data_IF_912965144271
#
_entry.id   IF_912965144271
#
_cell.length_a   1.000
_cell.length_b   1.000
_cell.length_c   1.000
_cell.angle_alpha   90.00
_cell.angle_beta   90.00
_cell.angle_gamma   90.00
#
_symmetry.space_group_name_H-M   'P 1'
#
loop_
_entity.id
_entity.type
_entity.pdbx_description
1 polymer ?
#
# COMPACT_ATOMS: atom_id res chain seq x y z
N UNK A 1 -46.23 -33.50 18.13
CA UNK A 1 -45.97 -31.94 18.82
C UNK A 1 -45.77 -31.64 17.62
N UNK A 2 -46.74 -30.60 17.41
CA UNK A 2 -46.80 -29.52 16.15
C UNK A 2 -45.97 -28.91 16.61
N UNK A 3 -44.81 -28.09 15.95
CA UNK A 3 -43.72 -27.54 15.95
C UNK A 3 -44.25 -26.07 15.51
N UNK A 4 -44.74 -24.70 16.01
CA UNK A 4 -45.24 -23.42 15.16
C UNK A 4 -43.87 -22.91 14.96
N UNK A 5 -43.67 -22.76 13.17
CA UNK A 5 -42.69 -22.13 13.31
C UNK A 5 -43.12 -20.51 13.03
N UNK A 6 -42.56 -19.81 14.70
CA UNK A 6 -42.81 -18.25 14.54
C UNK A 6 -42.60 -17.40 13.46
N UNK A 7 -42.63 -16.87 12.14
CA UNK A 7 -42.13 -16.12 11.99
C UNK A 7 -42.22 -14.86 12.03
N UNK A 8 -40.86 -14.09 12.94
CA UNK A 8 -41.11 -13.11 13.49
C UNK A 8 -40.87 -12.10 12.16
N UNK A 9 -42.14 -11.52 11.80
CA UNK A 9 -42.09 -10.51 11.60
C UNK A 9 -41.16 -9.33 12.06
N UNK A 10 -40.09 -9.50 11.83
CA UNK A 10 -39.27 -8.20 10.88
C UNK A 10 -38.29 -8.64 10.83
N UNK A 11 -38.15 -9.64 9.25
CA UNK A 11 -36.52 -9.58 9.29
C UNK A 11 -36.68 -8.00 7.99
N UNK A 12 -36.39 -7.21 8.87
CA UNK A 12 -35.34 -5.96 8.75
C UNK A 12 -34.11 -6.43 7.85
N UNK A 13 -34.39 -6.71 6.64
CA UNK A 13 -33.73 -6.83 5.68
C UNK A 13 -32.33 -6.30 5.93
N UNK A 14 -31.21 -6.76 6.68
CA UNK A 14 -30.28 -6.08 6.88
C UNK A 14 -29.83 -4.89 5.80
N UNK A 15 -29.49 -3.45 5.94
CA UNK A 15 -29.59 -2.53 4.75
C UNK A 15 -28.08 -2.78 4.32
N UNK A 16 -27.55 -4.02 3.70
CA UNK A 16 -26.80 -4.70 2.95
C UNK A 16 -27.19 -3.75 1.36
N UNK A 17 -26.73 -2.67 1.06
CA UNK A 17 -27.10 -2.11 -0.31
C UNK A 17 -25.81 -2.29 -1.35
N UNK A 18 -25.98 -3.55 -1.94
CA UNK A 18 -24.55 -3.71 -2.34
C UNK A 18 -23.96 -2.90 -3.24
N UNK A 19 -24.60 -1.79 -3.66
CA UNK A 19 -23.72 -0.65 -4.55
C UNK A 19 -23.47 0.49 -4.06
N UNK A 20 -24.22 0.79 -2.98
CA UNK A 20 -23.40 2.07 -1.35
C UNK A 20 -22.03 0.93 -1.00
N UNK A 21 -22.52 -0.01 -0.19
CA UNK A 21 -21.13 -1.02 0.18
C UNK A 21 -19.74 -0.45 -0.93
N UNK A 22 -20.32 -0.99 -1.86
CA UNK A 22 -19.47 -1.30 -3.04
C UNK A 22 -18.65 -0.17 -3.45
N UNK A 23 -19.79 1.01 -3.73
CA UNK A 23 -18.80 2.84 -3.91
C UNK A 23 -17.73 2.87 -2.27
N UNK A 24 -18.34 2.50 -1.25
CA UNK A 24 -17.24 3.23 -0.03
C UNK A 24 -16.27 2.27 -0.45
N UNK A 25 -15.60 1.09 -1.15
CA UNK A 25 -14.83 0.40 -0.87
C UNK A 25 -13.66 1.36 -2.24
N UNK A 26 -15.02 1.51 -3.42
CA UNK A 26 -13.91 2.08 -4.02
C UNK A 26 -13.49 3.86 -4.04
N UNK A 27 -14.46 4.44 -3.03
CA UNK A 27 -13.75 5.76 -2.69
C UNK A 27 -12.55 5.35 -2.14
N UNK A 28 -12.46 4.45 -0.93
CA UNK A 28 -11.46 4.30 -0.26
C UNK A 28 -10.00 3.52 -0.89
N UNK A 29 -10.11 2.60 -1.95
CA UNK A 29 -9.43 2.36 -3.03
C UNK A 29 -8.58 3.30 -3.71
N UNK A 30 -9.68 4.42 -4.38
CA UNK A 30 -8.81 5.43 -5.24
C UNK A 30 -8.49 6.39 -4.40
N UNK A 31 -8.68 6.74 -3.20
CA UNK A 31 -7.73 7.64 -2.32
C UNK A 31 -6.64 6.69 -2.04
N UNK A 32 -6.71 5.68 -1.32
CA UNK A 32 -5.23 4.65 -1.94
C UNK A 32 -4.07 4.29 -2.75
N UNK A 33 -4.33 5.13 -3.77
CA UNK A 33 -4.07 5.17 -5.28
C UNK A 33 -3.88 6.42 -5.44
N UNK A 34 -4.32 7.72 -5.02
CA UNK A 34 -3.94 8.79 -5.12
C UNK A 34 -2.77 9.16 -4.39
N UNK A 35 -3.03 8.66 -2.86
CA UNK A 35 -1.60 8.47 -1.72
C UNK A 35 -0.53 8.03 -2.38
N UNK A 36 -0.64 7.07 -3.11
CA UNK A 36 0.82 6.04 -3.86
C UNK A 36 1.43 6.70 -4.68
N UNK A 37 0.57 7.90 -5.41
CA UNK A 37 1.11 8.74 -6.49
C UNK A 37 1.27 9.84 -6.34
N UNK A 38 0.78 10.15 -5.08
CA UNK A 38 1.66 11.77 -4.42
C UNK A 38 2.92 11.22 -3.65
N UNK A 39 2.78 10.06 -2.81
CA UNK A 39 4.25 9.58 -2.49
C UNK A 39 4.92 9.42 -3.35
N UNK A 40 4.50 8.90 -5.01
CA UNK A 40 6.31 8.65 -5.49
C UNK A 40 6.66 9.87 -6.03
N UNK A 41 5.29 11.22 -6.34
CA UNK A 41 6.03 12.57 -6.40
C UNK A 41 7.03 13.20 -5.70
N UNK A 42 6.46 13.04 -4.18
CA UNK A 42 7.35 13.62 -2.71
C UNK A 42 8.65 12.51 -2.97
N UNK A 43 8.64 11.46 -3.50
CA UNK A 43 9.52 10.75 -3.34
C UNK A 43 10.71 11.10 -4.53
N UNK A 44 10.29 11.53 -5.40
CA UNK A 44 11.37 12.19 -6.59
C UNK A 44 11.61 13.49 -6.31
N UNK A 45 10.70 14.56 -5.44
CA UNK A 45 10.69 15.61 -5.50
C UNK A 45 12.26 15.68 -4.91
N UNK A 46 12.01 15.27 -3.14
CA UNK A 46 13.04 14.79 -1.98
C UNK A 46 13.85 14.01 -2.76
N UNK A 47 14.36 13.22 -3.54
CA UNK A 47 15.68 12.67 -4.50
C UNK A 47 16.68 13.92 -5.03
N UNK A 48 15.87 14.47 -5.94
CA UNK A 48 15.98 15.57 -6.86
C UNK A 48 16.70 16.87 -5.70
N UNK A 49 16.03 17.19 -4.56
CA UNK A 49 16.41 17.80 -3.44
C UNK A 49 17.92 17.60 -2.90
N UNK A 50 17.74 16.30 -2.39
CA UNK A 50 19.28 15.58 -2.21
C UNK A 50 20.40 15.74 -2.50
N UNK A 51 20.33 15.43 -3.75
CA UNK A 51 20.81 14.81 -4.76
C UNK A 51 21.38 15.96 -5.22
N UNK A 52 21.05 17.65 -5.21
CA UNK A 52 21.33 19.03 -5.40
C UNK A 52 22.44 19.22 -4.17
N UNK A 53 21.83 18.88 -2.85
CA UNK A 53 22.58 19.20 -1.49
C UNK A 53 23.65 18.28 -1.30
N UNK A 54 23.95 17.21 -1.87
CA UNK A 54 24.89 16.56 -1.74
C UNK A 54 25.83 15.79 -2.76
N UNK A 55 25.75 16.32 -3.64
CA UNK A 55 26.61 15.91 -5.27
C UNK A 55 28.16 16.59 -4.97
N UNK A 56 28.06 17.89 -4.25
CA UNK A 56 29.61 18.17 -3.81
C UNK A 56 30.12 17.87 -2.14
N UNK A 57 29.60 16.60 -1.71
CA UNK A 57 30.11 16.23 -0.71
C UNK A 57 30.38 14.83 -0.96
N UNK A 58 31.73 14.42 -0.52
CA UNK A 58 32.53 13.02 -0.80
C UNK A 58 31.73 12.03 0.25
N UNK A 59 30.58 11.63 0.42
CA UNK A 59 30.05 10.71 0.88
C UNK A 59 30.38 9.19 0.63
N UNK A 60 30.33 8.19 1.56
CA UNK A 60 31.20 6.69 1.79
C UNK A 60 30.06 5.98 0.58
N UNK A 61 29.06 6.39 0.28
CA UNK A 61 28.34 5.16 -0.58
C UNK A 61 27.84 6.18 -1.58
N UNK A 62 28.50 7.10 -1.94
CA UNK A 62 27.98 7.83 -3.19
C UNK A 62 26.79 8.42 -2.53
N UNK A 63 26.62 9.72 -2.96
CA UNK A 63 25.56 10.88 -3.17
C UNK A 63 23.89 10.72 -3.77
N UNK A 64 23.89 9.88 -4.93
CA UNK A 64 22.94 9.27 -5.61
C UNK A 64 22.21 8.25 -4.38
N UNK A 65 23.05 7.09 -3.94
CA UNK A 65 22.68 6.33 -2.96
C UNK A 65 22.23 6.96 -1.70
N UNK A 66 22.78 7.73 -1.22
CA UNK A 66 22.28 8.25 0.10
C UNK A 66 21.12 9.13 -0.17
N UNK A 67 21.12 10.16 -1.21
CA UNK A 67 19.94 10.75 -1.54
C UNK A 67 18.44 10.06 -1.77
N UNK A 68 19.06 8.81 -2.43
CA UNK A 68 17.97 7.73 -2.99
C UNK A 68 17.57 7.35 -1.57
N UNK A 69 18.20 6.61 -0.27
CA UNK A 69 17.75 6.14 0.96
C UNK A 69 16.66 7.07 1.38
N UNK A 70 18.01 8.48 1.81
CA UNK A 70 16.29 9.64 2.51
C UNK A 70 15.08 10.33 1.71
N UNK A 71 15.19 10.14 0.35
CA UNK A 71 13.81 9.81 -0.12
C UNK A 71 13.10 9.26 0.16
N UNK A 72 13.44 8.24 0.19
CA UNK A 72 12.15 6.67 0.26
C UNK A 72 12.41 6.64 1.77
N UNK A 73 13.02 7.04 2.69
CA UNK A 73 12.39 7.04 4.33
C UNK A 73 11.36 7.68 4.12
N UNK A 74 11.64 9.43 3.92
CA UNK A 74 10.59 10.25 3.86
C UNK A 74 9.09 10.30 3.60
N UNK A 75 9.33 10.01 2.38
CA UNK A 75 8.46 9.29 0.91
C UNK A 75 7.58 8.37 1.29
N UNK A 76 8.27 7.23 2.17
CA UNK A 76 7.42 5.86 3.27
C UNK A 76 7.12 6.59 4.55
N UNK A 77 7.22 7.55 5.23
CA UNK A 77 6.37 8.09 6.24
C UNK A 77 5.55 8.86 5.70
N UNK A 78 5.61 9.90 5.10
CA UNK A 78 4.64 10.22 4.10
C UNK A 78 3.51 9.82 3.46
N UNK A 79 3.56 8.59 2.66
CA UNK A 79 2.52 7.74 2.62
C UNK A 79 2.10 7.13 3.82
N UNK A 80 2.67 6.35 4.70
CA UNK A 80 2.01 5.92 6.07
C UNK A 80 1.38 6.85 6.53
N UNK A 81 1.78 8.01 7.09
CA UNK A 81 0.43 9.17 7.39
C UNK A 81 -0.62 9.70 6.83
N UNK A 82 -0.37 9.61 5.26
CA UNK A 82 -1.57 9.92 4.71
C UNK A 82 -2.61 8.51 4.92
N UNK A 83 -2.39 7.29 4.15
CA UNK A 83 -2.66 5.75 4.87
C UNK A 83 -3.44 6.21 5.89
N UNK A 84 -2.88 5.81 6.87
CA UNK A 84 -3.48 6.43 8.30
C UNK A 84 -4.44 7.15 8.43
N UNK A 85 -4.46 8.74 8.01
CA UNK A 85 -4.85 9.59 8.79
C UNK A 85 -6.05 10.29 7.50
N UNK A 86 -6.09 9.60 6.56
CA UNK A 86 -7.05 10.35 5.13
C UNK A 86 -7.88 9.26 4.41
N UNK A 87 -6.67 8.18 4.19
CA UNK A 87 -7.31 6.89 3.12
C UNK A 87 -8.37 5.96 4.40
N UNK A 88 -7.81 5.32 5.51
CA UNK A 88 -8.06 4.26 5.89
C UNK A 88 -8.73 5.25 7.79
N UNK A 89 -8.22 6.30 7.71
CA UNK A 89 -8.85 6.63 9.22
C UNK A 89 -8.78 5.87 10.29
N UNK A 90 -6.97 5.24 10.27
CA UNK A 90 -7.22 4.63 11.69
C UNK A 90 -7.23 5.43 13.09
N UNK A 91 -7.94 4.10 13.77
CA UNK A 91 -8.62 4.86 15.25
C UNK A 91 -7.31 4.01 16.24
N UNK A 92 -6.66 3.49 15.60
CA UNK A 92 -5.64 2.50 16.83
C UNK A 92 -4.29 3.35 16.97
N UNK A 93 -3.44 2.49 17.93
CA UNK A 93 -2.35 2.84 18.11
C UNK A 93 -1.71 2.74 16.90
N UNK A 94 -0.73 4.26 16.53
CA UNK A 94 0.11 4.64 15.83
C UNK A 94 1.36 3.82 15.18
N UNK A 95 1.69 3.87 16.05
CA UNK A 95 2.98 3.04 16.46
C UNK A 95 3.10 1.75 16.10
N UNK A 96 1.92 0.62 16.42
CA UNK A 96 1.41 -0.62 15.86
C UNK A 96 0.98 -0.51 14.56
N UNK A 97 0.22 0.71 13.90
CA UNK A 97 0.04 0.64 12.50
C UNK A 97 1.42 0.60 12.03
N UNK A 98 2.22 1.28 12.31
CA UNK A 98 3.61 1.72 11.46
C UNK A 98 4.35 0.92 11.41
N UNK A 99 4.42 0.15 13.02
CA UNK A 99 5.36 -1.26 12.70
C UNK A 99 4.64 -2.63 11.88
N UNK A 100 3.40 -2.73 11.56
CA UNK A 100 3.08 -3.31 10.81
C UNK A 100 2.93 -2.85 8.74
N UNK A 101 2.84 -1.92 9.04
CA UNK A 101 2.69 -1.00 7.39
C UNK A 101 4.55 -1.26 7.28
N UNK A 102 5.65 -1.33 7.95
CA UNK A 102 6.91 -1.50 7.49
C UNK A 102 6.90 -2.95 7.35
N UNK A 103 6.91 -3.96 8.33
CA UNK A 103 6.63 -5.58 8.01
C UNK A 103 5.83 -5.50 6.22
N UNK A 104 4.80 -4.84 6.55
CA UNK A 104 4.41 -5.12 4.73
C UNK A 104 4.88 -4.38 3.86
N UNK A 105 5.58 -3.66 3.70
CA UNK A 105 6.75 -2.82 3.05
C UNK A 105 7.77 -3.87 2.73
N UNK A 106 8.58 -4.17 3.54
CA UNK A 106 9.58 -4.89 3.73
C UNK A 106 8.94 -6.41 2.92
N UNK A 107 7.51 -7.01 3.09
CA UNK A 107 7.53 -8.35 2.72
C UNK A 107 6.77 -8.23 1.23
N UNK A 108 6.31 -6.81 1.11
CA UNK A 108 6.06 -6.73 -0.84
C UNK A 108 7.02 -6.36 -1.41
N UNK A 109 8.14 -5.91 -1.36
CA UNK A 109 9.72 -5.61 -1.70
C UNK A 109 10.51 -7.07 -2.14
N UNK A 110 10.59 -8.13 -0.88
CA UNK A 110 10.75 -9.32 -1.43
C UNK A 110 10.29 -9.71 -2.09
N UNK A 111 8.49 -9.93 -1.72
CA UNK A 111 7.68 -10.65 -3.34
C UNK A 111 7.92 -9.62 -4.39
N UNK A 112 7.85 -8.88 -4.88
CA UNK A 112 8.28 -8.44 -5.92
C UNK A 112 9.70 -8.82 -6.20
N UNK A 113 10.46 -8.54 -5.54
CA UNK A 113 11.98 -9.28 -6.52
C UNK A 113 11.43 -10.98 -6.74
N UNK A 114 11.57 -11.84 -5.88
CA UNK A 114 11.40 -13.10 -5.74
C UNK A 114 10.29 -13.49 -7.41
N UNK A 115 9.20 -12.76 -7.15
CA UNK A 115 7.69 -13.23 -8.31
C UNK A 115 8.37 -12.34 -9.91
N UNK A 116 9.07 -11.33 -9.74
CA UNK A 116 9.61 -11.04 -11.03
C UNK A 116 10.94 -11.30 -11.62
N UNK A 117 12.05 -11.88 -10.44
CA UNK A 117 12.54 -13.12 -10.98
C UNK A 117 12.91 -14.49 -11.39
N UNK A 118 11.48 -14.99 -10.65
CA UNK A 118 11.08 -15.92 -10.86
C UNK A 118 10.04 -16.05 -12.89
N UNK A 119 9.44 -14.48 -12.67
CA UNK A 119 8.77 -14.39 -13.88
C UNK A 119 9.50 -14.47 -15.36
N UNK A 120 10.65 -13.89 -15.15
CA UNK A 120 11.90 -13.66 -16.53
C UNK A 120 12.33 -15.11 -16.25
N UNK A 121 12.47 -15.77 -15.39
CA UNK A 121 12.81 -17.08 -15.64
C UNK A 121 11.75 -18.20 -16.01
N UNK A 122 10.86 -18.05 -16.35
CA UNK A 122 9.58 -18.26 -17.50
C UNK A 122 9.80 -18.17 -18.43
N UNK A 123 9.55 -16.75 -18.58
CA UNK A 123 9.51 -15.84 -20.03
C UNK A 123 11.11 -15.19 -20.60
N UNK A 124 12.34 -15.64 -20.56
CA UNK A 124 13.49 -15.43 -20.44
C UNK A 124 13.44 -14.59 -22.27
N UNK A 125 12.26 -14.52 -22.90
CA UNK A 125 12.38 -13.58 -24.44
C UNK A 125 11.51 -12.15 -23.49
N UNK A 126 11.27 -11.90 -22.63
CA UNK A 126 10.11 -10.72 -22.20
C UNK A 126 11.23 -9.73 -21.83
N UNK A 127 11.53 -8.30 -21.73
CA UNK A 127 11.99 -7.64 -20.95
C UNK A 127 11.42 -8.12 -19.57
N UNK A 128 12.44 -7.34 -18.79
CA UNK A 128 11.96 -7.51 -16.92
C UNK A 128 11.01 -6.68 -16.52
N UNK A 129 10.71 -5.39 -17.47
CA UNK A 129 10.11 -3.78 -16.96
C UNK A 129 8.63 -4.89 -17.68
N UNK A 130 8.34 -5.53 -18.54
CA UNK A 130 7.04 -6.61 -18.56
C UNK A 130 6.82 -7.19 -18.08
N UNK A 131 7.25 -7.77 -17.39
CA UNK A 131 7.41 -9.02 -16.35
C UNK A 131 6.80 -7.86 -15.21
N UNK A 132 7.08 -7.26 -14.79
CA UNK A 132 7.47 -6.11 -13.15
C UNK A 132 6.18 -5.95 -13.15
N UNK A 133 5.57 -4.93 -14.10
CA UNK A 133 4.22 -4.11 -14.20
C UNK A 133 3.22 -4.86 -13.81
N UNK A 134 2.39 -6.16 -14.42
CA UNK A 134 1.93 -7.34 -13.87
C UNK A 134 1.96 -7.44 -12.40
N UNK A 135 3.27 -8.05 -12.00
CA UNK A 135 3.26 -8.58 -10.10
C UNK A 135 3.43 -6.95 -9.64
N UNK A 136 3.46 -5.83 -9.93
CA UNK A 136 3.53 -4.72 -8.95
C UNK A 136 2.04 -4.69 -8.83
N UNK A 137 1.26 -4.71 -9.96
CA UNK A 137 0.15 -4.15 -10.31
C UNK A 137 -0.60 -5.57 -8.92
N UNK A 138 -0.40 -6.92 -8.98
CA UNK A 138 -1.01 -7.75 -7.87
C UNK A 138 -0.71 -7.09 -6.84
N UNK A 139 0.41 -7.03 -6.33
CA UNK A 139 1.18 -6.70 -5.06
C UNK A 139 0.20 -5.09 -4.28
N UNK A 140 0.45 -4.03 -5.53
CA UNK A 140 -0.37 -2.88 -5.13
C UNK A 140 -1.72 -3.58 -4.65
N UNK A 141 -2.77 -4.01 -5.24
CA UNK A 141 -4.23 -4.78 -4.64
C UNK A 141 -4.11 -5.60 -3.42
N UNK A 142 -2.70 -6.72 -3.36
CA UNK A 142 -2.50 -7.19 -2.20
C UNK A 142 -2.02 -6.03 -0.91
N UNK A 143 -1.52 -5.10 -1.03
CA UNK A 143 -1.01 -4.32 -0.56
C UNK A 143 -2.10 -3.56 0.45
N UNK A 144 -2.68 -3.03 -1.12
CA UNK A 144 -4.26 -2.37 -0.75
C UNK A 144 -4.70 -2.89 0.64
N UNK A 145 -5.32 -4.29 0.27
CA UNK A 145 -6.19 -5.25 1.17
C UNK A 145 -5.85 -5.37 2.42
N UNK A 146 -4.32 -5.94 2.70
CA UNK A 146 -3.63 -6.26 3.85
C UNK A 146 -3.48 -4.54 4.58
N UNK A 147 -3.49 -3.70 3.73
CA UNK A 147 -3.35 -2.52 5.07
C UNK A 147 -4.53 -1.84 5.46
N UNK A 148 -6.10 -2.60 4.45
CA UNK A 148 -7.51 -2.23 4.73
C UNK A 148 -7.42 -2.86 6.57
N UNK A 149 -7.22 -4.24 6.15
CA UNK A 149 -7.88 -5.31 6.81
C UNK A 149 -6.92 -6.03 8.51
N UNK A 150 -5.51 -5.58 7.87
CA UNK A 150 -4.63 -5.82 9.03
C UNK A 150 -3.77 -4.89 9.73
N UNK A 151 -2.98 -3.69 8.76
CA UNK A 151 -2.44 -2.71 9.41
C UNK A 151 -3.18 -1.36 9.89
N UNK A 152 -4.58 -1.00 9.08
CA UNK A 152 -5.30 0.10 9.76
C UNK A 152 -6.53 -0.54 10.67
N UNK A 153 -7.03 -1.46 10.10
CA UNK A 153 -8.17 -1.79 11.10
C UNK A 153 -8.20 -1.99 12.57
N UNK A 154 -9.24 -1.66 13.00
CA UNK A 154 -9.30 -1.20 14.38
C UNK A 154 -9.32 -2.40 15.11
N UNK A 155 -8.27 -2.36 16.34
CA UNK A 155 -8.75 -3.53 17.32
C UNK A 155 -10.13 -3.59 18.31
#
# INVERSE_FOLDING_TARGET
>A
VSIETIYLEDNKSSHFNPIKDSLKIYVVFFRFLMSSLSSSVVDMVLFYIFCSLTRHIELPFGYIMISTICARVLSAIYNFLINYQVVFKGNGSRAKAAVKYLILAVVIMLLSGVLVSGGHRIFPGLPEVIVKIPVDCLLFLLSFYIQREIVYKKD
#
